data_IF_199837687044
#
_entry.id   IF_199837687044
#
_cell.length_a   1.000
_cell.length_b   1.000
_cell.length_c   1.000
_cell.angle_alpha   90.00
_cell.angle_beta   90.00
_cell.angle_gamma   90.00
#
_symmetry.space_group_name_H-M   'P 1'
#
loop_
_entity.id
_entity.type
_entity.pdbx_description
1 polymer ?
#
# COMPACT_ATOMS: atom_id res chain seq x y z
N UNK A 1 16.81 -8.26 0.45
CA UNK A 1 16.28 -7.90 -1.02
C UNK A 1 16.16 -6.74 -1.27
N UNK A 2 17.27 -5.84 -2.08
CA UNK A 2 17.25 -4.97 -2.57
C UNK A 2 16.93 -4.75 -4.49
N UNK A 3 16.41 -3.52 -5.01
CA UNK A 3 16.17 -2.99 -6.20
C UNK A 3 17.36 -2.32 -6.66
N UNK A 4 18.42 -3.01 -7.25
CA UNK A 4 20.04 -1.69 -7.55
C UNK A 4 19.56 -1.48 -9.05
N UNK A 5 20.58 -0.36 -8.41
CA UNK A 5 20.73 0.67 -10.00
C UNK A 5 19.91 1.68 -9.50
N UNK A 6 19.88 2.79 -10.49
CA UNK A 6 19.78 3.98 -10.60
C UNK A 6 17.93 3.74 -10.15
N UNK A 7 17.26 4.75 -9.89
CA UNK A 7 15.91 4.71 -10.36
C UNK A 7 15.12 3.64 -9.24
N UNK A 8 15.56 3.20 -8.42
CA UNK A 8 15.58 1.98 -7.48
C UNK A 8 14.39 2.32 -6.80
N UNK A 9 14.00 3.44 -6.32
CA UNK A 9 12.80 3.98 -5.73
C UNK A 9 11.68 3.93 -6.84
N UNK A 10 11.81 4.45 -7.77
CA UNK A 10 10.77 4.76 -9.10
C UNK A 10 10.41 3.30 -9.51
N UNK A 11 11.28 2.09 -9.39
CA UNK A 11 11.02 0.86 -10.24
C UNK A 11 10.02 0.11 -8.90
N UNK A 12 10.26 0.71 -7.33
CA UNK A 12 10.07 0.18 -6.39
C UNK A 12 8.35 0.56 -6.13
N UNK A 13 8.15 1.81 -6.41
CA UNK A 13 6.96 2.17 -6.81
C UNK A 13 6.00 1.76 -7.93
N UNK A 14 6.89 1.50 -9.05
CA UNK A 14 6.02 0.79 -10.01
C UNK A 14 5.54 -0.18 -9.71
N UNK A 15 6.17 -1.14 -8.62
CA UNK A 15 6.03 -1.97 -8.74
C UNK A 15 4.69 -2.44 -7.51
N UNK A 16 4.71 -1.41 -6.92
CA UNK A 16 3.96 -1.89 -5.82
C UNK A 16 2.95 -0.98 -6.56
N UNK A 17 2.53 0.15 -7.25
CA UNK A 17 1.27 0.31 -7.64
C UNK A 17 0.50 -0.95 -8.70
N UNK A 18 1.16 -1.35 -9.34
CA UNK A 18 0.95 -2.50 -10.48
C UNK A 18 -0.04 -3.35 -9.63
N UNK A 19 1.14 -3.97 -7.96
CA UNK A 19 0.25 -4.87 -7.12
C UNK A 19 -1.09 -4.42 -6.26
N UNK A 20 -0.88 -3.12 -6.34
CA UNK A 20 -2.50 -2.36 -5.74
C UNK A 20 -3.67 -2.08 -6.98
N UNK A 21 -3.50 -2.50 -7.73
CA UNK A 21 -4.19 -2.30 -8.81
C UNK A 21 -4.78 -4.19 -8.78
N UNK A 22 -4.18 -5.09 -8.96
CA UNK A 22 -4.21 -6.46 -8.76
C UNK A 22 -5.14 -6.67 -7.50
N UNK A 23 -4.87 -5.90 -6.65
CA UNK A 23 -5.40 -6.28 -4.96
C UNK A 23 -6.95 -5.48 -5.01
N UNK A 24 -6.86 -4.65 -5.78
CA UNK A 24 -7.97 -3.63 -5.94
C UNK A 24 -9.43 -4.44 -7.16
N UNK A 25 -8.80 -4.91 -7.93
CA UNK A 25 -9.21 -5.72 -9.13
C UNK A 25 -9.87 -7.15 -8.52
N UNK A 26 -8.88 -7.71 -7.64
CA UNK A 26 -9.68 -8.69 -6.50
C UNK A 26 -10.82 -8.34 -5.17
N UNK A 27 -10.81 -7.04 -5.10
CA UNK A 27 -11.35 -6.90 -4.07
C UNK A 27 -10.73 -7.26 -2.34
N UNK A 28 -9.12 -7.44 -2.92
CA UNK A 28 -8.61 -7.56 -1.47
C UNK A 28 -7.89 -6.31 -0.70
N UNK A 29 -8.03 -6.64 0.14
CA UNK A 29 -7.02 -5.38 1.10
C UNK A 29 -5.27 -4.76 -0.08
N UNK A 30 -5.48 -3.86 0.10
CA UNK A 30 -4.11 -3.10 -0.43
C UNK A 30 -2.54 -3.61 0.29
N UNK A 31 -1.96 -4.83 -0.32
CA UNK A 31 -0.46 -5.01 0.39
C UNK A 31 0.32 -4.00 0.28
N UNK A 32 0.07 -3.01 -0.53
CA UNK A 32 1.15 -1.71 -0.26
C UNK A 32 1.42 -1.23 1.01
N UNK A 33 -0.20 -1.24 1.70
CA UNK A 33 -0.14 -0.59 2.93
C UNK A 33 0.72 -1.48 4.44
N UNK A 34 1.23 -2.68 3.91
CA UNK A 34 2.05 -2.77 5.03
C UNK A 34 3.78 -2.27 4.54
N UNK A 35 3.88 -1.67 3.69
CA UNK A 35 4.86 -0.52 3.43
C UNK A 35 4.99 1.00 5.02
N UNK A 36 6.52 1.20 5.18
CA UNK A 36 6.14 2.14 6.00
C UNK A 36 7.50 2.77 6.51
N UNK A 37 6.93 4.14 6.00
CA UNK A 37 8.22 5.18 6.19
C UNK A 37 8.86 5.49 7.40
N UNK A 38 9.82 5.58 8.04
CA UNK A 38 10.38 5.81 9.10
C UNK A 38 10.17 7.64 9.25
N UNK A 39 10.08 7.96 8.36
CA UNK A 39 9.52 9.52 8.44
C UNK A 39 8.43 10.00 8.68
N UNK A 40 7.39 9.05 7.92
CA UNK A 40 5.82 8.62 8.03
C UNK A 40 5.35 8.38 9.24
N UNK A 41 6.03 8.35 10.68
CA UNK A 41 5.33 7.63 11.75
C UNK A 41 4.50 5.90 11.00
N UNK A 42 5.37 5.34 10.50
CA UNK A 42 5.13 4.35 9.90
C UNK A 42 3.99 4.24 8.82
N UNK A 43 3.33 5.31 8.27
CA UNK A 43 2.28 5.33 7.38
C UNK A 43 3.08 5.04 6.04
N UNK A 44 2.75 4.26 5.04
CA UNK A 44 2.94 4.47 3.23
C UNK A 44 3.40 5.62 3.23
N UNK A 45 3.94 5.94 2.22
CA UNK A 45 4.51 6.83 1.48
C UNK A 45 3.30 7.77 0.55
N UNK A 46 3.15 9.02 0.11
CA UNK A 46 2.34 9.71 -0.65
C UNK A 46 1.90 9.20 -1.72
N UNK A 47 2.59 8.15 -2.37
CA UNK A 47 1.96 8.06 -3.68
C UNK A 47 1.35 6.83 -3.72
N UNK A 48 1.34 5.70 -2.56
CA UNK A 48 0.92 4.95 -2.03
C UNK A 48 -1.28 5.27 -1.91
N UNK A 49 -1.16 6.88 -1.57
CA UNK A 49 -2.56 7.01 -1.00
C UNK A 49 -2.81 8.13 -2.35
N UNK A 50 -2.08 8.18 -3.35
CA UNK A 50 -2.62 8.53 -4.10
C UNK A 50 -2.91 8.03 -5.34
N UNK A 51 -2.31 6.59 -5.25
CA UNK A 51 -2.73 5.36 -5.77
C UNK A 51 -4.14 5.16 -5.51
N UNK A 52 -4.21 4.68 -3.99
CA UNK A 52 -5.36 4.37 -3.40
C UNK A 52 -6.41 5.57 -3.54
N UNK A 53 -6.36 6.61 -3.55
CA UNK A 53 -7.45 7.46 -4.38
C UNK A 53 -7.75 7.43 -5.56
N UNK A 54 -7.35 7.14 -6.89
CA UNK A 54 -7.07 6.68 -7.92
C UNK A 54 -7.98 5.44 -8.17
N UNK A 55 -7.78 4.69 -7.42
CA UNK A 55 -8.75 3.52 -7.20
C UNK A 55 -9.88 3.43 -6.62
N UNK A 56 -9.95 4.75 -6.22
CA UNK A 56 -11.28 4.88 -5.13
C UNK A 56 -11.66 3.89 -4.25
N UNK A 57 -10.49 3.88 -3.23
CA UNK A 57 -10.34 2.85 -2.33
C UNK A 57 -9.92 3.66 -0.73
N UNK A 58 -9.29 5.07 -1.67
CA UNK A 58 -9.13 5.73 0.25
C UNK A 58 -9.78 7.75 -0.59
N UNK A 59 -10.28 8.04 0.29
CA UNK A 59 -10.67 9.69 -0.03
C UNK A 59 -10.19 10.52 1.08
N UNK A 60 -8.72 10.60 1.33
CA UNK A 60 -7.98 11.61 1.86
C UNK A 60 -8.68 12.39 3.26
N UNK A 61 -9.09 11.27 4.24
CA UNK A 61 -10.08 11.85 5.24
C UNK A 61 -8.92 11.83 6.73
N UNK A 62 -8.87 10.36 6.39
CA UNK A 62 -7.87 9.47 7.86
C UNK A 62 -6.91 8.44 7.05
N UNK A 63 -5.77 9.15 7.22
CA UNK A 63 -4.46 7.95 6.09
C UNK A 63 -4.42 7.09 7.64
N UNK A 64 -4.56 7.48 8.51
CA UNK A 64 -4.28 6.49 9.56
C UNK A 64 -5.00 5.28 9.82
N UNK A 65 -6.66 5.53 9.80
CA UNK A 65 -7.38 4.53 10.33
C UNK A 65 -7.35 3.81 8.77
N UNK A 66 -7.18 4.21 7.58
CA UNK A 66 -7.66 3.66 6.49
C UNK A 66 -6.17 2.80 6.40
N UNK A 67 -5.13 2.94 6.34
CA UNK A 67 -3.55 1.97 6.59
C UNK A 67 -4.46 0.67 7.75
N UNK A 68 -4.30 1.35 9.18
CA UNK A 68 -4.92 0.50 10.37
C UNK A 68 -5.99 -0.58 9.44
N UNK A 69 -6.27 -0.16 9.06
CA UNK A 69 -7.99 -1.48 8.61
C UNK A 69 -7.43 -1.89 7.70
N UNK A 70 -6.68 -1.25 6.25
CA UNK A 70 -6.04 -2.72 5.75
C UNK A 70 -5.25 -3.84 6.16
N UNK A 71 -4.45 -3.26 7.13
CA UNK A 71 -3.17 -3.94 7.83
C UNK A 71 -4.19 -5.42 8.51
N UNK A 72 -5.39 -5.10 8.96
CA UNK A 72 -5.94 -5.58 9.75
C UNK A 72 -6.70 -6.70 8.90
N UNK A 73 -7.14 -6.28 7.82
CA UNK A 73 -8.03 -7.50 6.88
C UNK A 73 -6.61 -8.21 6.43
N UNK A 74 -5.34 -7.58 6.07
CA UNK A 74 -4.60 -8.49 5.60
C UNK A 74 -3.98 -9.50 6.33
N UNK A 75 -4.13 -9.40 8.14
CA UNK A 75 -3.61 -10.54 9.38
C UNK A 75 -4.74 -10.93 9.05
N UNK A 76 -6.08 -10.73 9.05
CA UNK A 76 -7.01 -11.76 9.27
C UNK A 76 -7.06 -12.67 8.04
N UNK A 77 -6.94 -11.87 6.59
CA UNK A 77 -6.81 -13.07 5.27
C UNK A 77 -5.72 -14.24 5.51
N UNK A 78 -4.97 -13.94 6.03
CA UNK A 78 -3.67 -14.93 5.81
C UNK A 78 -3.56 -15.53 7.23
N UNK A 79 -4.02 -14.87 8.80
CA UNK A 79 -4.38 -15.82 9.70
C UNK A 79 -5.15 -17.13 9.63
N UNK A 80 -6.05 -17.25 9.09
CA UNK A 80 -6.79 -18.10 8.26
C UNK A 80 -6.48 -19.10 7.25
N UNK A 81 -5.04 -19.48 7.05
CA UNK A 81 -4.35 -20.12 5.79
C UNK A 81 -3.46 -21.01 6.69
#
# INVERSE_FOLDING_TARGET
MAIPGPGAIGKLTAALEVLMDEDAARGLPLRAALCAGRMANGLPAQGFFDKAQALGRFTDTDPQNFVSTERDRLFALYAEN
#
